data_IF_065036734382
#
_entry.id   IF_065036734382
#
_cell.length_a   1.000
_cell.length_b   1.000
_cell.length_c   1.000
_cell.angle_alpha   90.00
_cell.angle_beta   90.00
_cell.angle_gamma   90.00
#
_symmetry.space_group_name_H-M   'P 1'
#
loop_
_entity.id
_entity.type
_entity.pdbx_description
1 polymer ?
#
# COMPACT_ATOMS: atom_id res chain seq x y z
N UNK A 1 -2.06 24.60 -24.09
CA UNK A 1 -2.33 22.68 -23.93
C UNK A 1 -1.68 22.52 -22.78
N UNK A 2 -2.52 22.18 -21.50
CA UNK A 2 -2.01 21.44 -20.45
C UNK A 2 -1.26 20.01 -20.39
N UNK A 3 0.01 19.98 -20.60
CA UNK A 3 0.81 18.89 -20.42
C UNK A 3 0.34 18.21 -19.18
N UNK A 4 0.58 16.62 -19.60
CA UNK A 4 0.12 16.07 -18.32
C UNK A 4 1.42 14.84 -18.41
N UNK A 5 2.20 14.45 -17.41
CA UNK A 5 3.31 13.65 -17.23
C UNK A 5 3.29 12.41 -16.32
N UNK A 6 2.99 11.01 -16.26
CA UNK A 6 3.52 10.29 -15.34
C UNK A 6 4.56 9.88 -15.10
N UNK A 7 4.78 10.76 -13.82
CA UNK A 7 5.81 10.43 -13.17
C UNK A 7 6.49 8.96 -12.70
N UNK A 8 5.60 8.17 -12.58
CA UNK A 8 6.39 6.73 -11.87
C UNK A 8 4.63 6.02 -12.08
N UNK A 9 5.13 4.61 -12.45
CA UNK A 9 4.47 3.50 -12.06
C UNK A 9 4.70 2.49 -11.38
N UNK A 10 3.73 2.10 -10.37
CA UNK A 10 4.40 0.95 -9.50
C UNK A 10 3.50 -0.08 -10.19
N UNK A 11 4.02 -1.34 -10.26
CA UNK A 11 3.13 -2.31 -11.21
C UNK A 11 3.16 -3.27 -9.18
N UNK A 12 1.96 -3.53 -9.71
CA UNK A 12 1.77 -5.19 -8.40
C UNK A 12 0.14 -5.87 -8.89
N UNK A 13 0.09 -6.83 -8.28
CA UNK A 13 -0.70 -7.57 -8.75
C UNK A 13 -1.97 -7.70 -8.06
N UNK A 14 -2.83 -8.42 -8.77
CA UNK A 14 -3.91 -9.04 -8.12
C UNK A 14 -5.30 -7.71 -7.75
N UNK A 15 -5.44 -6.80 -8.57
CA UNK A 15 -6.40 -5.58 -8.56
C UNK A 15 -6.90 -5.16 -9.85
N UNK A 16 -7.99 -5.78 -10.33
CA UNK A 16 -8.84 -5.68 -11.08
C UNK A 16 -10.20 -5.31 -10.60
N UNK A 17 -9.91 -4.17 -10.30
CA UNK A 17 -11.26 -3.82 -9.10
C UNK A 17 -11.60 -2.32 -9.36
N UNK A 18 -12.68 -2.18 -9.27
CA UNK A 18 -13.02 -0.45 -9.84
C UNK A 18 -12.66 0.62 -8.49
N UNK A 19 -11.78 0.08 -7.25
CA UNK A 19 -11.69 1.29 -6.49
C UNK A 19 -10.65 0.74 -5.27
N UNK A 20 -9.93 1.43 -5.46
CA UNK A 20 -8.58 0.93 -4.21
C UNK A 20 -8.38 2.72 -3.57
N UNK A 21 -7.80 2.36 -2.27
CA UNK A 21 -6.95 3.87 -1.39
C UNK A 21 -5.85 3.13 -1.39
N UNK A 22 -4.52 4.05 -1.53
CA UNK A 22 -3.41 4.14 -0.84
C UNK A 22 -3.09 4.57 0.12
N UNK A 23 -2.54 4.93 0.67
CA UNK A 23 -2.05 5.65 2.35
C UNK A 23 -0.43 6.12 1.76
N UNK A 24 -0.13 6.69 2.13
CA UNK A 24 1.28 7.43 1.86
C UNK A 24 1.50 7.35 3.81
N UNK A 25 2.50 7.62 4.28
CA UNK A 25 3.28 7.46 5.69
C UNK A 25 3.24 8.83 6.22
N UNK A 26 3.13 9.33 7.66
CA UNK A 26 3.75 11.15 7.66
C UNK A 26 4.65 11.76 7.47
N UNK A 27 5.58 10.74 7.31
CA UNK A 27 7.33 11.20 6.47
C UNK A 27 7.34 11.05 5.06
N UNK A 28 6.23 10.95 4.32
CA UNK A 28 6.29 10.52 2.69
C UNK A 28 7.36 9.49 2.36
N UNK A 29 7.39 8.91 3.02
CA UNK A 29 8.92 7.41 2.53
C UNK A 29 7.79 6.63 2.60
N UNK A 30 7.15 5.86 2.60
CA UNK A 30 6.04 4.56 2.45
C UNK A 30 5.10 5.06 2.02
N UNK A 31 4.94 4.18 0.68
CA UNK A 31 3.81 3.92 0.03
C UNK A 31 2.85 2.92 0.13
N UNK A 32 1.62 2.13 1.17
CA UNK A 32 1.13 1.12 0.70
C UNK A 32 -0.28 1.17 0.14
N UNK A 33 -0.54 0.13 -0.19
CA UNK A 33 -1.76 -0.30 -1.12
C UNK A 33 -1.81 -1.61 -0.98
N UNK A 34 -3.43 -1.91 -0.57
CA UNK A 34 -4.28 -3.29 -0.62
C UNK A 34 -3.97 -4.08 -2.21
N UNK A 35 -4.49 -5.10 -2.12
CA UNK A 35 -4.93 -5.92 -3.58
C UNK A 35 -6.05 -6.53 -3.22
N UNK A 36 -6.79 -7.46 -4.47
CA UNK A 36 -7.80 -7.85 -4.36
C UNK A 36 -7.72 -9.54 -3.23
N UNK A 37 -6.71 -9.93 -2.85
CA UNK A 37 -6.24 -10.76 -2.57
C UNK A 37 -5.86 -10.72 -0.54
N UNK A 38 -6.43 -9.69 -0.13
CA UNK A 38 -5.76 -9.99 0.98
C UNK A 38 -3.98 -8.92 1.84
N UNK A 39 -3.38 -8.97 0.17
CA UNK A 39 -1.93 -8.51 0.44
C UNK A 39 -1.90 -6.87 0.44
N UNK A 40 -1.50 -6.16 0.90
CA UNK A 40 -0.76 -5.29 0.74
C UNK A 40 0.54 -5.07 0.42
N UNK A 41 0.64 -4.07 -1.04
CA UNK A 41 2.05 -3.43 -1.22
C UNK A 41 2.35 -2.66 -0.71
N UNK A 42 3.92 -2.30 -0.16
CA UNK A 42 4.70 -0.83 0.26
C UNK A 42 5.77 -0.81 -0.56
N UNK A 43 5.77 0.16 -1.09
CA UNK A 43 7.16 1.00 -1.39
C UNK A 43 7.91 1.77 -0.81
N UNK A 44 9.32 2.01 -0.53
CA UNK A 44 10.01 2.89 -0.20
C UNK A 44 10.55 4.10 -1.47
N UNK A 45 9.64 5.24 -1.21
CA UNK A 45 9.69 6.31 -2.13
C UNK A 45 10.45 7.43 -1.45
N UNK A 46 11.43 7.23 -0.57
CA UNK A 46 11.96 8.15 -0.26
C UNK A 46 13.48 7.76 -0.83
N UNK A 47 13.47 8.22 -2.63
CA UNK A 47 14.51 6.95 -3.15
C UNK A 47 14.72 8.49 -4.71
N UNK A 48 15.88 8.77 -4.76
CA UNK A 48 16.36 9.60 -5.79
C UNK A 48 16.10 8.90 -7.12
N UNK A 49 16.74 8.38 -7.36
CA UNK A 49 15.53 7.02 -8.28
C UNK A 49 14.22 6.03 -8.12
N UNK A 50 13.16 7.22 -9.15
CA UNK A 50 11.96 5.60 -8.60
C UNK A 50 12.11 4.27 -9.02
N UNK A 51 12.95 3.76 -9.51
CA UNK A 51 13.40 2.51 -9.94
C UNK A 51 14.07 1.85 -9.00
N UNK A 52 14.58 2.53 -7.82
CA UNK A 52 15.48 2.27 -6.63
C UNK A 52 14.45 1.39 -5.80
N UNK A 53 13.24 2.37 -5.85
CA UNK A 53 12.21 2.02 -4.50
C UNK A 53 11.69 0.37 -4.59
N UNK A 54 11.87 0.27 -2.95
CA UNK A 54 11.76 -1.17 -3.08
C UNK A 54 10.43 -1.86 -2.48
N UNK A 55 10.29 -2.78 -3.14
CA UNK A 55 8.47 -3.48 -3.33
C UNK A 55 8.93 -4.12 -1.87
N UNK A 56 8.16 -4.21 -0.86
CA UNK A 56 7.19 -5.64 0.01
C UNK A 56 6.39 -5.63 0.41
N UNK A 57 5.45 -7.09 0.65
CA UNK A 57 4.32 -7.45 0.45
C UNK A 57 4.23 -8.12 1.67
N UNK A 58 2.78 -7.78 2.58
CA UNK A 58 2.47 -8.16 3.92
C UNK A 58 1.39 -9.10 3.47
N UNK A 59 1.71 -9.97 3.65
CA UNK A 59 0.22 -11.12 4.03
C UNK A 59 0.38 -12.03 5.12
N UNK A 60 -0.87 -12.59 5.46
CA UNK A 60 -1.44 -13.25 6.18
C UNK A 60 -2.25 -14.31 6.23
N UNK A 61 -2.06 -15.72 6.17
CA UNK A 61 -3.01 -16.47 5.66
C UNK A 61 -4.33 -16.53 5.72
N UNK A 62 -4.77 -15.84 6.58
CA UNK A 62 -6.27 -15.66 6.83
C UNK A 62 -6.75 -13.90 6.10
N UNK A 63 -5.64 -13.25 5.74
CA UNK A 63 -6.08 -11.82 5.74
C UNK A 63 -6.24 -12.53 4.09
N UNK A 64 -7.39 -12.00 2.91
CA UNK A 64 -7.94 -13.03 2.13
C UNK A 64 -8.52 -11.68 1.18
N UNK A 65 -9.34 -11.35 1.61
CA UNK A 65 -9.97 -10.26 1.16
C UNK A 65 -9.77 -9.26 0.44
N UNK A 66 -10.39 -8.61 -0.23
CA UNK A 66 -10.19 -7.52 -1.41
C UNK A 66 -10.00 -6.05 -0.01
N UNK A 67 -8.60 -5.64 -0.24
CA UNK A 67 -8.03 -4.33 0.84
C UNK A 67 -8.47 -3.15 0.19
N UNK A 68 -10.11 -2.39 1.05
CA UNK A 68 -10.15 -1.53 0.36
C UNK A 68 -9.47 -0.42 0.42
N UNK A 69 -8.84 -0.14 1.65
CA UNK A 69 -7.83 1.10 2.05
C UNK A 69 -6.90 0.27 2.66
N UNK A 70 -5.81 1.36 3.06
CA UNK A 70 -4.65 1.39 4.07
C UNK A 70 -4.86 3.04 4.65
N UNK A 71 -3.96 2.53 6.25
CA UNK A 71 -3.39 4.15 6.79
C UNK A 71 -2.70 3.81 7.65
N UNK A 72 -1.73 4.59 8.11
CA UNK A 72 -0.30 4.70 8.89
C UNK A 72 -1.13 5.17 9.79
N UNK A 73 -0.46 4.75 11.36
CA UNK A 73 -0.24 5.50 12.68
C UNK A 73 0.76 6.93 12.31
N UNK A 74 0.72 8.01 12.94
CA UNK A 74 1.51 9.09 13.00
C UNK A 74 3.08 8.58 12.83
N UNK A 75 3.58 7.85 13.65
CA UNK A 75 4.97 7.85 13.78
C UNK A 75 5.19 6.40 12.65
N UNK A 76 4.27 5.65 12.01
CA UNK A 76 4.59 5.13 10.91
C UNK A 76 4.86 3.68 11.81
N UNK A 77 4.55 2.97 12.82
CA UNK A 77 4.94 2.33 13.14
C UNK A 77 3.81 0.94 13.21
N UNK A 78 2.39 1.57 12.98
CA UNK A 78 1.43 0.83 12.59
C UNK A 78 0.86 1.01 11.12
N UNK A 79 0.14 -0.41 10.82
CA UNK A 79 -0.44 -0.15 9.03
C UNK A 79 -1.53 -0.69 9.10
N UNK A 80 -2.62 -0.03 9.26
CA UNK A 80 -3.81 -0.61 9.22
C UNK A 80 -4.61 -0.92 7.87
N UNK A 81 -5.49 -2.03 7.67
CA UNK A 81 -5.92 -1.70 6.27
C UNK A 81 -7.55 -2.51 6.47
N UNK A 82 -8.58 -2.09 5.57
CA UNK A 82 -10.00 -2.69 5.89
C UNK A 82 -10.46 -3.34 4.56
N UNK A 83 -11.17 -4.33 4.78
CA UNK A 83 -11.37 -5.66 3.73
C UNK A 83 -13.14 -5.80 3.14
N UNK A 84 -13.32 -6.05 2.13
CA UNK A 84 -14.42 -6.20 1.95
C UNK A 84 -15.46 -7.29 2.49
N UNK A 85 -14.60 -8.27 3.08
CA UNK A 85 -15.55 -9.16 4.44
C UNK A 85 -16.14 -8.52 5.47
N UNK A 86 -15.30 -7.23 5.79
CA UNK A 86 -15.42 -6.47 6.91
C UNK A 86 -14.34 -6.94 8.52
N UNK A 87 -13.37 -7.33 7.52
CA UNK A 87 -12.32 -7.23 8.45
C UNK A 87 -11.24 -6.22 8.72
N UNK A 88 -10.94 -6.09 9.58
CA UNK A 88 -9.63 -4.75 9.85
C UNK A 88 -8.54 -5.78 10.15
N UNK A 89 -7.35 -5.75 9.18
CA UNK A 89 -6.06 -6.11 9.66
C UNK A 89 -5.03 -5.02 10.75
N UNK A 90 -3.88 -5.31 11.03
CA UNK A 90 -2.77 -4.44 11.32
C UNK A 90 -2.00 -5.09 11.63
N UNK A 91 -0.71 -4.31 10.92
CA UNK A 91 0.75 -4.47 10.93
C UNK A 91 1.35 -3.75 11.42
N UNK A 92 2.42 -4.60 12.46
CA UNK A 92 3.85 -3.37 13.69
C UNK A 92 4.78 -3.45 12.70
N UNK A 93 5.24 -2.24 12.48
CA UNK A 93 6.75 -2.54 11.86
C UNK A 93 8.05 -3.12 12.77
N UNK A 94 8.27 -4.30 12.77
CA UNK A 94 9.03 -4.71 13.04
C UNK A 94 10.50 -3.51 13.33
N UNK A 95 11.25 -3.60 14.45
CA UNK A 95 12.15 -2.80 15.31
C UNK A 95 13.50 -3.43 14.43
#
# INVERSE_FOLDING_TARGET
MNSVTVLHKFEYAQCDIWFMRFAIDHSQKILALGNQVGKIYTWDIDVTDSHDAKQKVLSHPKCTAAVRQTCFSKDGSVLICVCDDGTIWRWDRAL
#
